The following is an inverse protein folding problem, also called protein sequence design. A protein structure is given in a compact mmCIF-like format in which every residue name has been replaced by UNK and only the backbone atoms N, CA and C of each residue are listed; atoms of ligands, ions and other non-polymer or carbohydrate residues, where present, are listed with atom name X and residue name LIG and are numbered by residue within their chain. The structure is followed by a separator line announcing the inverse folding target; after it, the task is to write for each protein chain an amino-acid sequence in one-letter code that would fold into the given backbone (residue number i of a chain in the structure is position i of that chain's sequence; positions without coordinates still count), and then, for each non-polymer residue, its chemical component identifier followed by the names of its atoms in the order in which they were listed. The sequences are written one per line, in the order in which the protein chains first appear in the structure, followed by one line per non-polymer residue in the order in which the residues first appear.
data_IF_425447516470
#
_entry.id   IF_425447516470
#
_cell.length_a   1.000
_cell.length_b   1.000
_cell.length_c   1.000
_cell.angle_alpha   90.00
_cell.angle_beta   90.00
_cell.angle_gamma   90.00
#
_symmetry.space_group_name_H-M   'P 1'
#
loop_
_entity.id
_entity.type
_entity.pdbx_description
1 polymer ?
#
# COMPACT_ATOMS: atom_id res chain seq x y z
N UNK A 1 -6.34 -15.66 -0.20
CA UNK A 1 -6.10 -14.34 0.13
C UNK A 1 -6.97 -13.35 -1.10
N UNK A 2 -7.07 -13.49 -2.32
CA UNK A 2 -6.78 -13.01 -3.54
C UNK A 2 -8.13 -11.84 -3.67
N UNK A 3 -9.40 -12.69 -3.56
CA UNK A 3 -10.70 -12.47 -3.43
C UNK A 3 -11.22 -11.38 -2.41
N UNK A 4 -10.31 -11.80 -1.35
CA UNK A 4 -11.09 -10.49 -0.09
C UNK A 4 -9.91 -9.64 -0.24
N UNK A 5 -8.83 -9.23 -0.34
CA UNK A 5 -8.18 -8.33 -1.18
C UNK A 5 -8.69 -7.32 -2.26
N UNK A 6 -9.05 -8.06 -3.08
CA UNK A 6 -10.06 -7.58 -3.83
C UNK A 6 -10.72 -6.54 -3.73
N UNK A 7 -12.01 -7.25 -2.24
CA UNK A 7 -13.25 -6.89 -2.17
C UNK A 7 -12.73 -5.64 -1.33
N UNK A 8 -11.76 -6.12 -0.35
CA UNK A 8 -11.18 -4.58 0.48
C UNK A 8 -10.53 -3.32 -0.07
N UNK A 9 -9.93 -3.67 -1.38
CA UNK A 9 -9.59 -2.53 -2.38
C UNK A 9 -10.65 -2.01 -3.14
N UNK A 10 -11.78 -2.40 -3.43
CA UNK A 10 -12.92 -1.53 -3.99
C UNK A 10 -13.63 -0.52 -2.49
N UNK A 11 -13.51 -1.14 -1.30
CA UNK A 11 -13.81 -0.66 -0.26
C UNK A 11 -12.56 0.57 0.01
N UNK A 12 -11.85 0.56 -0.34
CA UNK A 12 -10.80 1.66 0.14
C UNK A 12 -10.93 2.80 -0.96
N UNK A 13 -11.32 2.73 -2.40
CA UNK A 13 -11.46 3.26 -3.20
C UNK A 13 -13.06 4.06 -2.92
N UNK A 14 -14.22 3.25 -2.47
CA UNK A 14 -15.67 4.19 -2.13
C UNK A 14 -15.47 4.54 -0.99
N UNK A 15 -14.61 4.55 0.36
CA UNK A 15 -14.27 5.11 0.88
C UNK A 15 -13.23 6.27 0.93
N UNK A 16 -12.48 6.30 -0.15
CA UNK A 16 -11.86 7.32 -0.50
C UNK A 16 -10.43 7.14 0.75
N UNK A 17 -10.08 6.05 1.38
CA UNK A 17 -9.24 6.02 2.86
C UNK A 17 -8.24 4.84 2.40
N UNK A 18 -7.28 4.34 3.39
CA UNK A 18 -5.79 4.14 3.32
C UNK A 18 -6.62 2.34 3.73
N UNK A 19 -6.12 1.60 2.98
CA UNK A 19 -5.96 0.01 3.59
C UNK A 19 -4.55 -0.66 3.70
N UNK A 20 -5.04 -1.55 4.67
CA UNK A 20 -4.24 -2.67 5.04
C UNK A 20 -4.44 -3.59 4.36
N UNK A 21 -3.28 -4.72 3.88
CA UNK A 21 -3.14 -5.88 3.84
C UNK A 21 -2.54 -6.57 4.10
N UNK A 22 -2.88 -7.89 4.47
CA UNK A 22 -1.87 -8.81 5.35
C UNK A 22 -2.00 -10.08 4.82
N UNK A 23 -0.84 -10.76 4.81
CA UNK A 23 -0.68 -12.05 4.32
C UNK A 23 0.45 -12.35 4.76
N UNK A 24 0.82 -14.43 4.54
CA UNK A 24 2.32 -14.82 5.11
C UNK A 24 3.49 -14.46 4.70
N UNK A 25 3.87 -13.72 3.15
CA UNK A 25 5.24 -12.58 3.02
C UNK A 25 4.60 -11.45 2.20
N UNK A 26 3.21 -11.19 2.33
CA UNK A 26 2.95 -9.55 1.71
C UNK A 26 2.95 -9.32 -0.23
N UNK A 27 4.02 -10.34 -0.21
CA UNK A 27 3.85 -10.54 -1.92
C UNK A 27 2.86 -10.79 -2.87
N UNK A 28 2.34 -12.19 -2.76
CA UNK A 28 0.62 -12.19 -2.89
C UNK A 28 -0.58 -11.38 -2.56
N UNK A 29 -0.52 -10.77 -1.82
CA UNK A 29 -1.52 -9.63 -1.58
C UNK A 29 -1.29 -8.34 -1.62
N UNK A 30 0.15 -8.08 -2.23
CA UNK A 30 0.61 -6.60 -3.12
C UNK A 30 -0.17 -6.77 -4.63
N UNK A 31 -0.04 -7.92 -5.23
CA UNK A 31 -0.18 -8.64 -6.12
C UNK A 31 -1.56 -8.64 -6.71
N UNK A 32 -2.26 -8.86 -5.44
CA UNK A 32 -3.42 -9.16 -6.42
C UNK A 32 -4.56 -7.42 -5.65
N UNK A 33 -3.92 -6.89 -4.71
CA UNK A 33 -4.28 -5.35 -4.76
C UNK A 33 -4.25 -4.49 -5.98
N UNK A 34 -2.75 -4.41 -6.54
CA UNK A 34 -2.55 -3.88 -7.59
C UNK A 34 -2.74 -4.31 -8.83
N UNK A 35 -4.00 -5.26 -9.30
CA UNK A 35 -5.04 -5.48 -10.05
C UNK A 35 -6.12 -4.87 -10.05
N UNK A 36 -6.48 -3.93 -9.16
CA UNK A 36 -7.51 -3.11 -9.07
C UNK A 36 -7.17 -1.78 -9.49
N UNK A 37 -7.71 -1.52 -10.11
CA UNK A 37 -7.40 -0.61 -11.27
C UNK A 37 -7.68 0.66 -9.96
N UNK A 38 -7.34 1.81 -9.80
CA UNK A 38 -7.13 3.23 -8.59
C UNK A 38 -6.18 2.37 -7.78
N UNK A 39 -5.75 1.32 -7.53
CA UNK A 39 -4.87 1.13 -6.07
C UNK A 39 -3.34 0.78 -6.65
N UNK A 40 -2.78 1.77 -5.96
CA UNK A 40 -1.39 1.45 -6.13
C UNK A 40 -0.58 1.06 -4.36
N UNK A 41 -0.80 -0.81 -3.92
CA UNK A 41 -0.48 -1.25 -2.94
C UNK A 41 1.54 -1.27 -2.96
N UNK A 42 1.59 -1.04 -1.75
CA UNK A 42 3.09 -0.95 -1.61
C UNK A 42 3.31 -1.72 -0.60
N UNK A 43 4.15 -3.05 -0.84
CA UNK A 43 4.68 -4.18 0.16
C UNK A 43 5.97 -3.22 1.12
N UNK A 44 5.43 -3.45 2.29
CA UNK A 44 6.75 -2.52 3.30
C UNK A 44 7.03 -3.24 3.99
N UNK A 45 8.25 -3.83 4.78
CA UNK A 45 9.25 -4.31 5.22
C UNK A 45 10.23 -3.41 6.64
N UNK A 46 10.24 -2.25 5.91
CA UNK A 46 10.80 -1.51 6.81
C UNK A 46 10.43 -0.08 6.90
N UNK A 47 10.79 0.72 8.18
CA UNK A 47 10.55 2.13 8.12
C UNK A 47 10.34 3.70 6.74
N UNK A 48 11.73 3.07 6.12
CA UNK A 48 11.84 3.37 4.84
C UNK A 48 11.06 3.01 4.06
N UNK A 49 10.69 1.76 3.31
CA UNK A 49 10.07 1.21 2.62
C UNK A 49 8.40 1.57 2.92
N UNK A 50 7.84 2.18 3.91
CA UNK A 50 6.86 2.48 4.23
C UNK A 50 7.08 4.17 3.84
N UNK A 51 7.87 5.07 4.33
CA UNK A 51 7.41 6.35 3.69
C UNK A 51 7.52 6.56 2.27
N UNK A 52 8.52 5.83 1.67
CA UNK A 52 8.93 5.95 0.33
C UNK A 52 7.82 5.21 -0.32
N UNK A 53 6.42 4.53 0.01
CA UNK A 53 5.69 4.30 -0.85
C UNK A 53 4.74 5.00 -0.70
N UNK A 54 4.42 6.55 0.45
CA UNK A 54 3.21 7.31 0.62
C UNK A 54 4.20 8.59 0.04
N UNK A 55 5.31 9.07 0.29
CA UNK A 55 5.74 10.31 -0.02
C UNK A 55 6.23 9.79 -1.68
N UNK A 56 6.77 8.89 -1.98
CA UNK A 56 6.84 8.79 -3.51
C UNK A 56 6.35 8.48 -4.75
N UNK A 57 5.16 7.62 -3.83
CA UNK A 57 4.11 6.49 -4.57
C UNK A 57 2.54 6.83 -4.54
N UNK A 58 3.05 7.70 -3.88
CA UNK A 58 1.22 8.15 -3.12
C UNK A 58 0.92 7.07 -2.72
N UNK A 59 1.01 5.67 -2.60
CA UNK A 59 0.39 4.69 -2.26
C UNK A 59 -1.16 4.69 -1.16
N UNK A 60 -1.63 4.07 -1.40
CA UNK A 60 -3.18 3.77 -1.02
C UNK A 60 -3.22 2.56 -0.15
N UNK A 61 -2.81 1.81 -0.71
CA UNK A 61 -3.08 0.74 0.59
C UNK A 61 -1.37 -0.15 0.54
N UNK A 62 -1.17 -0.43 1.52
CA UNK A 62 0.03 -0.64 2.10
C UNK A 62 -0.06 -2.19 2.35
N UNK A 63 0.99 -3.23 2.04
CA UNK A 63 1.04 -4.83 2.21
C UNK A 63 1.68 -5.20 3.24
N UNK A 64 1.80 -6.15 4.19
CA UNK A 64 2.43 -6.69 5.01
C UNK A 64 2.65 -8.25 5.33
N UNK A 65 3.60 -8.62 5.28
CA UNK A 65 4.23 -9.98 5.38
C UNK A 65 3.71 -10.32 6.92
N UNK A 66 3.32 -11.06 7.21
CA UNK A 66 2.81 -11.54 8.57
C UNK A 66 4.01 -12.63 9.35
N UNK A 67 4.51 -13.44 8.70
CA UNK A 67 5.36 -14.16 8.79
C UNK A 67 6.92 -13.62 9.32
N UNK A 68 7.21 -12.42 8.36
CA UNK A 68 8.28 -11.72 8.55
C UNK A 68 8.46 -10.68 9.06
N UNK A 69 7.39 -10.16 9.48
CA UNK A 69 6.90 -8.66 10.33
C UNK A 69 6.80 -8.87 11.41
N UNK A 70 7.45 -8.71 12.70
CA UNK A 70 7.23 -8.69 13.93
C UNK A 70 5.89 -7.67 14.78
N UNK A 71 4.93 -7.71 15.15
CA UNK A 71 3.87 -7.01 15.72
C UNK A 71 4.03 -5.55 16.03
N UNK A 72 5.10 -4.83 16.79
CA UNK A 72 5.69 -3.89 17.22
C UNK A 72 6.24 -3.32 16.14
N UNK A 73 7.06 -3.76 15.23
CA UNK A 73 7.27 -3.06 13.94
C UNK A 73 5.90 -3.27 12.63
N UNK A 74 5.36 -3.81 12.76
CA UNK A 74 3.85 -3.67 11.97
C UNK A 74 3.05 -2.42 12.07
N UNK A 75 3.16 -2.40 13.64
CA UNK A 75 2.39 -1.35 13.86
C UNK A 75 3.37 0.54 13.81
N UNK A 76 4.43 0.53 14.04
CA UNK A 76 5.14 1.45 13.24
C UNK A 76 5.22 1.44 11.97
N UNK A 77 5.43 0.71 11.44
CA UNK A 77 5.61 0.84 9.88
C UNK A 77 3.57 1.33 9.47
N UNK A 78 2.90 1.12 10.05
CA UNK A 78 1.33 1.63 9.58
C UNK A 78 1.19 2.93 10.42
N UNK A 79 1.64 3.22 11.35
CA UNK A 79 1.63 5.23 11.25
C UNK A 79 2.41 5.45 10.63
N UNK A 80 3.56 5.51 10.52
CA UNK A 80 4.37 6.22 9.19
C UNK A 80 3.75 5.74 7.59
N UNK A 81 3.08 4.70 7.31
CA UNK A 81 2.59 5.11 6.19
C UNK A 81 1.41 5.48 6.34
N UNK A 82 0.55 5.70 7.56
CA UNK A 82 -0.59 7.07 7.51
C UNK A 82 -0.42 7.71 7.60
N UNK A 83 0.86 8.51 8.32
CA UNK A 83 1.22 9.81 8.77
C UNK A 83 2.02 10.10 7.49
N UNK A 84 2.62 9.89 7.20
CA UNK A 84 3.43 10.68 5.84
C UNK A 84 2.72 10.45 4.89
N UNK A 85 2.99 12.19 4.10
CA UNK A 85 2.09 12.87 3.07
C UNK A 85 3.08 12.66 2.05
N UNK A 86 2.28 12.96 0.80
CA UNK A 86 2.70 12.44 -0.68
C UNK A 86 3.36 14.26 -0.67
N UNK A 87 4.28 13.50 -1.39
CA UNK A 87 5.64 14.71 -1.82
C UNK A 87 5.12 15.63 -3.02
N UNK A 88 4.54 15.14 -4.06
CA UNK A 88 3.55 15.66 -5.31
C UNK A 88 4.63 15.88 -6.40
N UNK A 89 5.13 17.18 -6.98
CA UNK A 89 6.15 17.31 -7.91
C UNK A 89 6.67 16.39 -8.84
N UNK A 90 8.00 16.03 -8.51
CA UNK A 90 8.84 14.98 -9.56
C UNK A 90 8.02 13.31 -9.56
N UNK A 91 7.49 13.43 -8.40
CA UNK A 91 6.63 12.11 -7.87
C UNK A 91 5.17 11.94 -9.07
N UNK A 92 4.59 12.82 -9.13
CA UNK A 92 3.52 12.90 -9.70
C UNK A 92 3.31 12.21 -11.25
N UNK A 93 3.93 12.65 -11.75
CA UNK A 93 4.24 12.17 -13.55
C UNK A 93 4.20 10.79 -13.70
N UNK A 94 4.80 10.14 -12.60
CA UNK A 94 4.96 8.64 -11.98
C UNK A 94 4.15 7.74 -11.49
N UNK A 95 3.21 8.43 -10.79
CA UNK A 95 1.97 7.71 -10.08
C UNK A 95 0.67 8.36 -10.77
N UNK A 96 0.58 9.09 -11.86
CA UNK A 96 -0.56 9.25 -12.99
C UNK A 96 0.43 8.36 -14.11
N UNK A 97 1.24 7.82 -14.45
CA UNK A 97 1.63 7.20 -15.68
C UNK A 97 1.28 5.27 -15.19
N UNK A 98 1.08 5.41 -14.44
CA UNK A 98 0.43 3.98 -13.36
C UNK A 98 -1.04 3.98 -13.51
N UNK A 99 -1.80 4.67 -13.35
CA UNK A 99 -3.56 5.01 -13.79
C UNK A 99 -3.77 5.14 -14.90
N UNK A 100 -2.52 5.54 -16.32
CA UNK A 100 -3.00 5.00 -17.48
C UNK A 100 -3.68 4.21 -17.95
N UNK A 101 -4.58 2.93 -17.80
CA UNK A 101 -5.20 2.35 -18.94
C UNK A 101 -6.52 2.89 -19.37
#
# INVERSE_FOLDING_TARGET
YPAIIRKGCSAVLEQECFGIVLGGSGNGEAMAANKVKGIRCALCYSKETAELARSHNNANVMSLGGRLTKPKLAEKLIDIFLETEFEGGRHERRVNDLEHK
#
